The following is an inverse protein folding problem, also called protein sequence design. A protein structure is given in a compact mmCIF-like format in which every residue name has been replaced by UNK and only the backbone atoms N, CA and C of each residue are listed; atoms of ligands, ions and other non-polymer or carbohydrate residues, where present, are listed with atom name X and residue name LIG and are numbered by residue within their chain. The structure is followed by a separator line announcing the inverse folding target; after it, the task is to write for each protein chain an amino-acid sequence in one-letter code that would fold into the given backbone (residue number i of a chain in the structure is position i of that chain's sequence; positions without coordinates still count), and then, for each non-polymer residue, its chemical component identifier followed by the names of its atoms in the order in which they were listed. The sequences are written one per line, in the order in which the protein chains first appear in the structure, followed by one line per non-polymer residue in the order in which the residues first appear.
data_IF_922708363509
#
_entry.id   IF_922708363509
#
_cell.length_a   1.000
_cell.length_b   1.000
_cell.length_c   1.000
_cell.angle_alpha   90.00
_cell.angle_beta   90.00
_cell.angle_gamma   90.00
#
_symmetry.space_group_name_H-M   'P 1'
#
loop_
_entity.id
_entity.type
_entity.pdbx_description
1 polymer ?
#
# COMPACT_ATOMS: atom_id res chain seq x y z
N UNK A 1 28.32 10.47 11.99
CA UNK A 1 28.33 9.84 10.34
C UNK A 1 28.27 11.25 9.53
N UNK A 2 28.04 12.23 9.95
CA UNK A 2 28.42 13.54 9.04
C UNK A 2 29.34 13.82 8.77
N UNK A 3 30.62 13.43 8.77
CA UNK A 3 31.76 14.16 8.24
C UNK A 3 32.11 13.20 6.76
N UNK A 4 31.26 11.74 6.53
CA UNK A 4 32.19 11.24 5.41
C UNK A 4 31.35 11.24 4.53
N UNK A 5 30.39 12.54 4.09
CA UNK A 5 29.62 13.03 2.94
C UNK A 5 29.80 14.20 2.36
N UNK A 6 30.35 14.66 3.12
CA UNK A 6 30.85 16.15 3.01
C UNK A 6 31.28 16.69 1.61
N UNK A 7 31.96 16.12 1.33
CA UNK A 7 32.08 16.39 -0.28
C UNK A 7 30.55 16.47 -1.11
N UNK A 8 29.65 15.11 -0.82
CA UNK A 8 28.29 15.30 -1.99
C UNK A 8 27.74 16.35 -1.24
N UNK A 9 27.55 16.47 -0.35
CA UNK A 9 26.36 18.28 0.38
C UNK A 9 28.00 19.15 -0.51
N UNK A 10 29.05 19.37 -0.35
CA UNK A 10 29.48 20.79 -0.94
C UNK A 10 29.38 20.71 -2.21
N UNK A 11 29.74 19.43 -3.34
CA UNK A 11 28.82 19.04 -4.60
C UNK A 11 28.07 19.55 -5.08
N UNK A 12 26.77 18.66 -4.21
CA UNK A 12 25.55 18.90 -4.64
C UNK A 12 24.70 20.09 -4.69
N UNK A 13 25.21 20.70 -3.44
CA UNK A 13 24.40 22.31 -2.92
C UNK A 13 24.67 23.32 -4.41
N UNK A 14 26.37 23.43 -4.58
CA UNK A 14 26.15 24.26 -5.92
C UNK A 14 25.56 23.58 -7.09
N UNK A 15 25.68 22.34 -7.24
CA UNK A 15 24.80 22.13 -8.51
C UNK A 15 23.48 22.35 -8.74
N UNK A 16 22.89 21.66 -7.53
CA UNK A 16 21.50 22.04 -7.32
C UNK A 16 20.62 23.46 -7.43
N UNK A 17 21.78 24.60 -6.89
CA UNK A 17 21.02 25.68 -6.59
C UNK A 17 21.57 26.21 -8.17
N UNK A 18 22.59 26.06 -8.77
CA UNK A 18 22.45 26.05 -10.08
C UNK A 18 21.65 26.01 -11.31
N UNK A 19 21.11 24.32 -11.16
CA UNK A 19 19.95 23.97 -11.65
C UNK A 19 18.73 24.65 -11.32
N UNK A 20 18.36 24.75 -9.94
CA UNK A 20 17.39 25.58 -9.52
C UNK A 20 17.01 26.77 -10.04
N UNK A 21 18.30 27.48 -9.69
CA UNK A 21 18.03 29.13 -10.40
C UNK A 21 17.87 29.13 -11.73
N UNK A 22 18.57 28.33 -12.44
CA UNK A 22 18.48 28.43 -14.18
C UNK A 22 17.08 28.17 -14.25
N UNK A 23 16.72 26.88 -13.43
CA UNK A 23 14.87 26.88 -13.55
C UNK A 23 13.91 27.60 -13.24
N UNK A 24 14.13 28.40 -11.81
CA UNK A 24 13.57 29.34 -12.08
C UNK A 24 13.71 31.01 -12.53
N UNK A 25 15.05 31.58 -13.14
CA UNK A 25 14.93 32.99 -13.39
C UNK A 25 14.42 33.08 -15.03
N UNK A 26 14.19 31.62 -15.69
CA UNK A 26 13.89 31.34 -17.24
C UNK A 26 12.22 31.12 -17.37
N UNK A 27 11.46 30.83 -16.67
CA UNK A 27 10.36 30.37 -16.68
C UNK A 27 10.07 29.37 -16.83
N UNK A 28 11.45 28.45 -17.34
CA UNK A 28 11.26 26.97 -18.10
C UNK A 28 10.80 25.96 -17.01
N UNK A 29 10.32 26.24 -15.46
CA UNK A 29 10.18 25.54 -14.41
C UNK A 29 8.78 25.24 -14.55
N UNK A 30 8.03 26.46 -15.44
CA UNK A 30 6.33 25.71 -15.60
C UNK A 30 6.82 24.97 -16.95
N UNK A 31 7.18 25.20 -17.92
CA UNK A 31 7.41 24.54 -19.14
C UNK A 31 7.97 22.96 -18.97
N UNK A 32 8.47 22.79 -18.04
CA UNK A 32 9.29 21.64 -17.85
C UNK A 32 8.39 20.58 -17.23
N UNK A 33 7.54 21.30 -15.91
CA UNK A 33 6.27 21.12 -15.25
C UNK A 33 5.45 20.49 -15.88
N UNK A 34 5.01 21.25 -16.75
CA UNK A 34 3.76 21.32 -18.13
C UNK A 34 4.41 20.07 -18.99
N UNK A 35 5.95 19.78 -19.09
CA UNK A 35 5.76 18.76 -20.30
C UNK A 35 6.35 17.29 -19.34
N UNK A 36 6.77 17.34 -17.85
CA UNK A 36 6.58 16.35 -17.49
C UNK A 36 5.48 16.12 -17.11
N UNK A 37 3.83 16.54 -16.84
CA UNK A 37 2.74 16.20 -16.75
C UNK A 37 2.32 15.68 -17.73
N UNK A 38 2.11 16.54 -19.03
CA UNK A 38 2.00 15.68 -20.09
C UNK A 38 2.67 14.22 -20.44
N UNK A 39 3.59 14.31 -20.46
CA UNK A 39 4.23 12.71 -20.43
C UNK A 39 3.76 11.77 -19.59
N UNK A 40 3.96 12.38 -18.20
CA UNK A 40 3.55 11.15 -16.83
C UNK A 40 1.55 10.92 -17.26
N UNK A 41 1.11 11.98 -17.57
CA UNK A 41 -0.19 11.50 -18.20
C UNK A 41 -0.62 10.55 -19.02
N UNK A 42 0.43 11.20 -20.35
CA UNK A 42 0.21 10.07 -21.53
C UNK A 42 0.70 8.59 -21.14
N UNK A 43 1.35 8.53 -20.03
CA UNK A 43 2.11 7.39 -19.75
C UNK A 43 1.13 6.46 -19.08
N UNK A 44 0.60 6.85 -18.54
CA UNK A 44 -0.04 6.50 -17.12
C UNK A 44 -1.60 6.14 -17.73
N UNK A 45 -1.99 7.07 -18.95
CA UNK A 45 -3.39 6.60 -19.70
C UNK A 45 -3.03 5.23 -20.77
N UNK A 46 -1.51 5.43 -21.70
CA UNK A 46 -1.07 4.56 -22.03
C UNK A 46 -0.95 3.26 -21.86
N UNK A 47 -0.37 3.05 -20.45
CA UNK A 47 0.11 1.63 -19.78
C UNK A 47 -0.01 1.30 -18.66
N UNK A 48 -1.16 2.09 -18.00
CA UNK A 48 -1.94 1.59 -16.96
C UNK A 48 -3.65 1.87 -17.52
N UNK A 49 -3.94 2.63 -17.82
CA UNK A 49 -5.54 2.90 -18.10
C UNK A 49 -5.71 1.99 -18.82
N UNK A 50 -5.51 1.74 -19.87
CA UNK A 50 -5.59 1.11 -21.29
C UNK A 50 -5.32 -0.37 -20.95
N UNK A 51 -4.42 -1.29 -20.38
CA UNK A 51 -4.00 -2.13 -20.05
C UNK A 51 -5.54 -3.22 -18.80
N UNK A 52 -5.78 -1.68 -17.72
CA UNK A 52 -6.57 -2.16 -16.94
C UNK A 52 -7.85 -2.32 -17.03
N UNK A 53 -8.29 -1.44 -18.26
CA UNK A 53 -9.79 -1.08 -18.66
C UNK A 53 -10.08 -2.52 -19.31
N UNK A 54 -9.16 -3.11 -20.56
CA UNK A 54 -8.75 -4.08 -21.22
C UNK A 54 -9.05 -5.47 -20.50
N UNK A 55 -8.34 -6.01 -19.37
CA UNK A 55 -8.30 -6.69 -18.48
C UNK A 55 -9.69 -6.76 -17.54
N UNK A 56 -10.16 -5.83 -16.85
CA UNK A 56 -11.41 -5.92 -16.44
C UNK A 56 -12.39 -6.13 -17.31
N UNK A 57 -12.76 -5.46 -18.71
CA UNK A 57 -13.81 -5.66 -19.79
C UNK A 57 -13.95 -7.40 -19.82
N UNK A 58 -12.72 -7.44 -20.05
CA UNK A 58 -12.46 -9.04 -20.58
C UNK A 58 -12.46 -10.15 -19.51
N UNK A 59 -11.91 -9.97 -18.27
CA UNK A 59 -12.73 -10.81 -17.36
C UNK A 59 -13.78 -10.78 -16.33
N UNK A 60 -14.36 -10.01 -16.65
CA UNK A 60 -16.02 -9.63 -16.17
C UNK A 60 -16.65 -9.85 -17.57
N UNK A 61 -16.63 -10.01 -19.17
CA UNK A 61 -17.32 -10.73 -20.08
C UNK A 61 -17.56 -12.09 -20.12
N UNK A 62 -16.43 -12.33 -20.23
CA UNK A 62 -15.86 -13.63 -20.50
C UNK A 62 -16.39 -14.85 -19.94
N UNK A 63 -15.97 -14.73 -18.25
CA UNK A 63 -16.16 -15.75 -17.30
C UNK A 63 -17.42 -16.10 -16.87
N UNK A 64 -18.66 -14.73 -17.24
CA UNK A 64 -20.04 -15.08 -17.02
C UNK A 64 -20.85 -15.67 -18.81
N UNK A 65 -20.19 -15.78 -19.66
CA UNK A 65 -20.80 -16.51 -20.84
C UNK A 65 -20.44 -17.61 -21.12
N UNK A 66 -19.11 -17.96 -20.97
CA UNK A 66 -18.45 -19.27 -20.93
C UNK A 66 -19.22 -20.38 -20.05
N UNK A 67 -19.10 -20.29 -18.79
CA UNK A 67 -19.44 -20.68 -17.94
C UNK A 67 -20.98 -21.45 -17.82
N UNK A 68 -21.63 -20.41 -18.51
CA UNK A 68 -23.58 -20.66 -18.32
C UNK A 68 -23.27 -21.39 -19.54
N UNK A 69 -23.18 -21.36 -20.71
CA UNK A 69 -23.41 -22.06 -22.28
C UNK A 69 -22.51 -23.50 -21.98
N UNK A 70 -21.54 -23.57 -21.18
CA UNK A 70 -21.05 -24.80 -21.31
C UNK A 70 -21.67 -25.81 -20.21
N UNK A 71 -21.97 -25.29 -19.06
CA UNK A 71 -22.68 -25.93 -18.00
C UNK A 71 -23.70 -26.96 -18.69
N UNK A 72 -24.95 -25.89 -19.39
CA UNK A 72 -26.25 -26.43 -19.36
C UNK A 72 -25.63 -27.29 -21.02
N UNK A 73 -24.65 -27.36 -21.73
CA UNK A 73 -24.72 -28.17 -22.65
C UNK A 73 -24.22 -29.48 -22.04
N UNK A 74 -23.87 -29.33 -21.23
CA UNK A 74 -23.05 -30.23 -20.48
C UNK A 74 -24.34 -31.68 -19.45
N UNK A 75 -25.39 -30.28 -19.18
CA UNK A 75 -26.54 -30.95 -18.35
C UNK A 75 -27.01 -31.71 -19.37
N UNK A 76 -27.53 -31.13 -20.46
CA UNK A 76 -28.23 -31.89 -21.04
C UNK A 76 -27.69 -33.20 -22.19
N UNK A 77 -26.54 -32.70 -22.21
CA UNK A 77 -25.92 -34.60 -22.67
C UNK A 77 -25.68 -35.06 -21.70
N UNK A 78 -25.66 -35.01 -20.58
CA UNK A 78 -25.53 -36.00 -19.24
C UNK A 78 -27.38 -36.32 -19.26
N UNK A 79 -28.15 -35.56 -19.40
CA UNK A 79 -29.72 -36.05 -19.58
C UNK A 79 -29.58 -37.24 -20.65
N UNK A 80 -29.43 -36.57 -22.08
CA UNK A 80 -29.48 -37.90 -22.86
C UNK A 80 -29.14 -38.73 -22.83
N UNK A 81 -27.44 -39.02 -22.25
CA UNK A 81 -27.18 -40.51 -22.19
C UNK A 81 -27.78 -40.79 -21.25
N UNK A 82 -28.36 -40.42 -20.31
CA UNK A 82 -29.21 -41.03 -18.86
C UNK A 82 -30.25 -41.65 -19.53
N UNK A 83 -31.39 -40.97 -20.74
CA UNK A 83 -32.16 -41.36 -21.12
C UNK A 83 -31.98 -43.02 -22.23
N UNK A 84 -30.56 -42.75 -23.06
CA UNK A 84 -30.37 -43.92 -23.57
C UNK A 84 -30.22 -44.94 -22.96
N UNK A 85 -29.47 -44.57 -21.50
CA UNK A 85 -28.99 -45.96 -21.45
C UNK A 85 -30.68 -46.42 -20.60
N UNK A 86 -31.19 -45.91 -19.71
CA UNK A 86 -32.63 -45.77 -19.47
C UNK A 86 -33.18 -47.07 -20.32
N UNK A 87 -33.49 -46.50 -21.47
CA UNK A 87 -33.98 -47.31 -22.68
C UNK A 87 -33.16 -48.67 -23.25
N UNK A 88 -31.93 -48.13 -23.59
CA UNK A 88 -31.26 -49.51 -23.09
C UNK A 88 -31.64 -50.45 -22.07
N UNK A 89 -31.24 -50.57 -21.32
CA UNK A 89 -31.62 -51.15 -19.43
C UNK A 89 -33.08 -52.05 -19.56
N UNK A 90 -34.05 -50.82 -20.19
CA UNK A 90 -35.21 -51.70 -20.25
C UNK A 90 -35.59 -52.50 -21.30
N UNK A 91 -34.64 -52.76 -22.35
CA UNK A 91 -35.01 -53.58 -23.60
C UNK A 91 -34.15 -54.64 -23.31
N UNK A 92 -33.05 -54.34 -22.90
CA UNK A 92 -31.79 -55.83 -22.31
C UNK A 92 -32.24 -56.30 -21.14
N UNK A 93 -32.71 -55.87 -20.30
CA UNK A 93 -33.06 -56.71 -18.99
C UNK A 93 -34.16 -56.38 -18.41
N UNK A 94 -35.37 -56.85 -19.25
CA UNK A 94 -36.69 -56.63 -18.40
C UNK A 94 -36.91 -57.02 -17.36
N UNK A 95 -36.35 -57.55 -16.77
CA UNK A 95 -36.10 -58.70 -14.91
C UNK A 95 -35.79 -57.54 -14.41
N UNK A 96 -35.09 -56.65 -14.48
CA UNK A 96 -34.29 -55.73 -13.54
C UNK A 96 -35.34 -54.68 -12.95
N UNK A 97 -34.99 -54.78 -11.14
CA UNK A 97 -36.08 -53.43 -11.05
C UNK A 97 -36.26 -52.01 -11.53
N UNK A 98 -37.07 -51.55 -11.57
CA UNK A 98 -37.34 -49.97 -12.38
C UNK A 98 -35.97 -49.30 -11.55
N UNK A 99 -36.26 -49.34 -10.22
CA UNK A 99 -35.22 -48.66 -8.83
C UNK A 99 -34.29 -48.73 -9.47
N UNK A 100 -33.66 -50.41 -9.82
CA UNK A 100 -31.82 -50.59 -9.47
C UNK A 100 -31.52 -49.67 -11.17
N UNK A 101 -32.25 -50.00 -12.39
CA UNK A 101 -32.14 -49.27 -13.68
C UNK A 101 -31.50 -47.98 -14.05
N UNK A 102 -33.14 -47.34 -13.11
CA UNK A 102 -33.18 -45.77 -12.79
C UNK A 102 -31.78 -44.97 -12.03
N UNK A 103 -31.24 -46.11 -11.08
CA UNK A 103 -30.10 -45.46 -10.48
C UNK A 103 -29.06 -45.23 -11.17
N UNK A 104 -28.84 -47.08 -12.29
CA UNK A 104 -27.47 -47.01 -12.76
C UNK A 104 -27.06 -45.89 -14.01
N UNK A 105 -28.44 -45.96 -14.74
CA UNK A 105 -28.39 -44.56 -15.14
C UNK A 105 -28.15 -43.53 -14.59
N UNK A 106 -28.94 -43.01 -13.71
CA UNK A 106 -28.50 -41.51 -13.04
C UNK A 106 -26.91 -41.91 -12.70
N UNK A 107 -26.52 -42.68 -12.67
CA UNK A 107 -25.01 -42.56 -12.26
C UNK A 107 -24.70 -43.03 -13.57
N UNK A 108 -24.88 -42.98 -14.61
CA UNK A 108 -24.41 -43.34 -15.92
C UNK A 108 -23.23 -44.72 -15.94
N UNK A 109 -23.92 -45.42 -15.16
CA UNK A 109 -22.69 -46.70 -15.27
C UNK A 109 -22.59 -47.05 -16.62
N UNK A 110 -21.66 -47.52 -17.00
CA UNK A 110 -21.32 -48.02 -18.77
C UNK A 110 -20.33 -49.48 -18.34
N UNK A 111 -20.40 -49.65 -17.17
CA UNK A 111 -19.99 -51.37 -16.84
C UNK A 111 -21.02 -52.53 -17.38
N UNK A 112 -22.39 -52.60 -17.65
CA UNK A 112 -23.05 -53.26 -18.02
C UNK A 112 -22.78 -53.65 -19.74
N UNK A 113 -23.15 -51.84 -19.95
CA UNK A 113 -23.63 -52.10 -21.49
C UNK A 113 -21.64 -52.59 -22.60
N UNK A 114 -20.50 -52.19 -21.92
CA UNK A 114 -19.36 -52.49 -22.27
C UNK A 114 -19.07 -54.34 -22.38
N UNK A 115 -19.75 -54.45 -21.06
CA UNK A 115 -19.83 -56.50 -21.04
C UNK A 115 -20.45 -56.73 -22.43
N UNK A 116 -21.60 -56.40 -22.39
CA UNK A 116 -22.63 -57.00 -23.24
C UNK A 116 -22.34 -56.64 -24.39
N UNK A 117 -21.64 -55.75 -24.81
CA UNK A 117 -20.85 -55.34 -26.13
C UNK A 117 -19.84 -56.17 -25.88
N UNK A 118 -18.95 -56.00 -25.49
CA UNK A 118 -18.21 -57.21 -25.35
C UNK A 118 -18.72 -58.91 -26.14
N UNK A 119 -19.37 -59.15 -24.93
CA UNK A 119 -20.46 -60.37 -25.74
C UNK A 119 -20.71 -60.65 -26.88
N UNK A 120 -21.45 -59.35 -27.35
CA UNK A 120 -22.09 -59.22 -28.61
C UNK A 120 -21.34 -58.86 -29.86
N UNK A 121 -20.21 -58.58 -29.55
CA UNK A 121 -19.27 -58.17 -30.57
C UNK A 121 -18.36 -59.72 -30.92
N UNK A 122 -18.81 -60.87 -30.03
CA UNK A 122 -18.17 -62.50 -30.77
C UNK A 122 -18.85 -62.98 -31.39
N UNK A 123 -20.68 -62.49 -31.83
CA UNK A 123 -21.39 -62.91 -32.14
C UNK A 123 -21.97 -61.97 -33.35
N UNK A 124 -21.91 -62.35 -34.81
CA UNK A 124 -21.88 -61.64 -36.14
C UNK A 124 -23.34 -61.54 -36.07
N UNK A 125 -24.39 -62.43 -35.35
CA UNK A 125 -25.97 -62.05 -36.08
C UNK A 125 -26.68 -61.03 -35.01
N UNK A 126 -25.40 -60.30 -33.95
CA UNK A 126 -25.88 -58.76 -32.97
C UNK A 126 -25.66 -57.39 -33.39
N UNK A 127 -25.38 -57.81 -34.86
CA UNK A 127 -24.38 -55.85 -35.34
C UNK A 127 -25.18 -54.60 -34.50
N UNK A 128 -26.54 -54.96 -34.87
CA UNK A 128 -27.85 -53.71 -34.42
C UNK A 128 -27.82 -53.66 -33.17
N UNK A 129 -27.16 -54.70 -32.35
CA UNK A 129 -27.33 -54.13 -30.59
C UNK A 129 -26.01 -53.94 -30.60
N UNK A 130 -24.96 -54.12 -31.33
CA UNK A 130 -23.46 -53.80 -31.00
C UNK A 130 -23.33 -52.20 -31.72
N UNK A 131 -24.32 -51.75 -32.27
CA UNK A 131 -24.05 -50.41 -32.85
C UNK A 131 -24.56 -49.16 -32.14
N UNK A 132 -25.99 -49.74 -31.40
CA UNK A 132 -26.67 -49.45 -30.18
C UNK A 132 -25.74 -48.91 -29.27
N UNK A 133 -24.78 -49.69 -28.58
CA UNK A 133 -23.99 -49.95 -27.39
C UNK A 133 -23.01 -49.06 -27.67
N UNK A 134 -22.45 -49.14 -28.79
CA UNK A 134 -21.08 -48.24 -29.73
C UNK A 134 -22.00 -47.05 -29.19
N UNK A 135 -22.52 -46.50 -29.69
CA UNK A 135 -23.12 -44.80 -29.94
C UNK A 135 -23.74 -44.10 -28.39
N UNK A 136 -23.90 -45.06 -27.28
CA UNK A 136 -23.45 -44.70 -26.24
C UNK A 136 -22.58 -44.60 -25.40
N UNK A 137 -21.77 -45.63 -25.94
CA UNK A 137 -20.25 -45.36 -25.63
C UNK A 137 -19.25 -43.83 -26.27
N UNK A 138 -19.74 -43.63 -27.12
CA UNK A 138 -19.54 -42.17 -27.66
C UNK A 138 -19.99 -40.82 -26.94
N UNK A 139 -21.39 -41.28 -26.60
CA UNK A 139 -21.97 -40.39 -25.89
C UNK A 139 -21.35 -40.61 -24.41
N UNK A 140 -21.01 -41.50 -23.65
CA UNK A 140 -19.87 -41.23 -22.46
C UNK A 140 -18.63 -40.77 -23.08
N UNK A 141 -17.99 -40.96 -23.82
CA UNK A 141 -16.75 -40.16 -23.83
C UNK A 141 -17.27 -38.97 -23.97
N UNK A 142 -17.89 -38.62 -24.86
CA UNK A 142 -18.01 -36.84 -25.29
C UNK A 142 -18.33 -36.12 -23.83
N UNK A 143 -19.18 -37.06 -22.66
CA UNK A 143 -19.78 -36.09 -21.28
C UNK A 143 -18.02 -36.35 -20.33
N UNK A 144 -17.47 -37.14 -21.06
CA UNK A 144 -16.14 -37.25 -19.92
C UNK A 144 -15.22 -36.13 -20.72
N UNK A 145 -15.00 -36.07 -21.46
CA UNK A 145 -14.47 -35.19 -22.59
C UNK A 145 -14.33 -33.57 -22.22
N UNK A 146 -16.17 -33.24 -21.96
CA UNK A 146 -16.46 -31.75 -22.01
C UNK A 146 -16.83 -31.59 -20.42
N UNK A 147 -16.38 -32.77 -19.73
CA UNK A 147 -16.07 -32.91 -18.18
C UNK A 147 -14.13 -32.32 -17.88
N UNK A 148 -13.21 -32.74 -18.87
CA UNK A 148 -11.98 -32.92 -18.87
C UNK A 148 -11.64 -31.23 -19.38
N UNK A 149 -12.72 -30.93 -20.71
CA UNK A 149 -12.40 -29.45 -21.06
C UNK A 149 -12.90 -28.04 -20.19
N UNK A 150 -14.08 -28.39 -19.59
CA UNK A 150 -14.40 -27.61 -18.48
C UNK A 150 -13.22 -27.54 -17.15
N UNK A 151 -12.83 -28.68 -16.74
CA UNK A 151 -11.50 -28.58 -15.78
C UNK A 151 -10.30 -27.93 -16.32
N UNK A 152 -10.11 -28.18 -17.70
CA UNK A 152 -9.15 -27.15 -18.70
C UNK A 152 -9.28 -25.57 -18.31
N UNK A 153 -10.56 -25.77 -18.92
CA UNK A 153 -10.91 -23.97 -18.79
C UNK A 153 -10.53 -23.48 -17.57
N UNK A 154 -11.13 -23.87 -16.69
CA UNK A 154 -10.60 -23.46 -14.89
C UNK A 154 -9.29 -23.27 -15.13
N UNK A 155 -8.18 -24.42 -15.31
CA UNK A 155 -6.80 -23.92 -15.47
C UNK A 155 -6.25 -22.88 -15.87
N UNK A 156 -6.53 -22.89 -17.58
CA UNK A 156 -6.34 -21.71 -18.21
C UNK A 156 -6.73 -20.67 -17.77
N UNK A 157 -7.81 -20.16 -17.34
CA UNK A 157 -8.35 -18.98 -17.10
C UNK A 157 -7.84 -18.69 -15.54
N UNK A 158 -7.16 -19.52 -14.56
CA UNK A 158 -6.37 -19.37 -13.75
C UNK A 158 -4.96 -19.26 -13.98
N UNK A 159 -4.41 -19.67 -14.91
CA UNK A 159 -3.46 -19.43 -15.61
C UNK A 159 -3.13 -17.95 -16.30
N UNK A 160 -3.88 -17.39 -16.79
CA UNK A 160 -4.30 -16.45 -17.50
C UNK A 160 -4.15 -15.38 -16.88
N UNK A 161 -5.16 -15.50 -15.61
CA UNK A 161 -5.01 -14.15 -14.36
C UNK A 161 -3.78 -13.83 -14.44
N UNK A 162 -2.91 -14.84 -13.64
CA UNK A 162 -1.70 -15.08 -13.29
C UNK A 162 -0.81 -14.39 -14.09
N UNK A 163 -0.88 -14.54 -15.40
CA UNK A 163 0.07 -13.86 -16.17
C UNK A 163 -0.34 -12.17 -16.37
N UNK A 164 -1.48 -12.09 -16.76
CA UNK A 164 -2.03 -10.72 -16.64
C UNK A 164 -1.87 -10.37 -15.33
N UNK A 165 -1.82 -10.69 -13.89
CA UNK A 165 -1.24 -9.94 -12.45
C UNK A 165 -0.03 -10.33 -12.88
N UNK A 166 0.94 -10.56 -13.32
CA UNK A 166 2.59 -10.60 -14.05
C UNK A 166 2.57 -9.16 -14.28
N UNK A 167 1.80 -8.83 -15.51
CA UNK A 167 2.01 -8.34 -16.81
C UNK A 167 1.69 -6.78 -15.95
N UNK A 168 1.07 -6.86 -15.19
CA UNK A 168 0.56 -5.42 -14.51
C UNK A 168 0.98 -5.10 -13.56
N UNK A 169 2.16 -6.30 -12.45
CA UNK A 169 2.67 -5.88 -11.28
C UNK A 169 3.58 -4.71 -11.17
N UNK A 170 4.77 -4.92 -12.78
CA UNK A 170 5.43 -3.87 -12.78
C UNK A 170 4.77 -2.31 -12.92
N UNK A 171 3.93 -1.63 -13.40
CA UNK A 171 3.23 -1.01 -13.40
C UNK A 171 2.91 -0.40 -12.29
N UNK A 172 1.95 -1.61 -11.63
CA UNK A 172 1.73 -1.04 -9.98
C UNK A 172 2.65 -0.29 -9.07
N UNK A 173 4.31 -1.16 -8.96
CA UNK A 173 5.10 -1.09 -8.57
C UNK A 173 5.91 0.28 -8.59
N UNK A 174 5.65 0.89 -9.76
CA UNK A 174 6.16 2.32 -10.60
C UNK A 174 5.54 3.42 -9.63
N UNK A 175 3.84 3.07 -9.89
CA UNK A 175 3.11 3.95 -9.02
C UNK A 175 3.36 4.68 -7.66
N UNK A 176 3.45 3.23 -7.04
CA UNK A 176 3.89 3.31 -5.65
C UNK A 176 5.51 3.93 -5.31
N UNK A 177 5.74 3.57 -6.21
CA UNK A 177 7.87 4.31 -6.27
C UNK A 177 7.64 5.55 -6.29
N UNK A 178 6.79 6.32 -7.36
CA UNK A 178 6.74 7.66 -7.76
C UNK A 178 6.10 8.18 -6.36
N UNK A 179 5.10 8.00 -6.12
CA UNK A 179 3.66 8.13 -4.61
C UNK A 179 5.31 8.61 -3.40
N UNK A 180 5.69 7.18 -3.94
CA UNK A 180 7.03 7.12 -2.39
C UNK A 180 7.92 8.46 -2.84
N UNK A 181 8.64 8.59 -3.71
CA UNK A 181 9.84 9.65 -3.87
C UNK A 181 9.00 10.95 -3.67
N UNK A 182 8.03 10.75 -4.30
CA UNK A 182 7.15 12.42 -4.09
C UNK A 182 7.21 12.51 -2.89
N UNK A 183 6.66 11.47 -1.84
CA UNK A 183 6.53 12.09 -0.61
C UNK A 183 7.77 12.43 0.08
N UNK A 184 8.86 11.73 -0.03
CA UNK A 184 10.09 11.97 0.04
C UNK A 184 10.49 12.99 -0.30
N UNK A 185 10.75 13.66 -1.49
CA UNK A 185 10.90 14.66 -1.81
C UNK A 185 10.14 16.24 -0.96
N UNK A 186 9.00 15.86 -0.84
CA UNK A 186 8.05 17.10 -0.40
C UNK A 186 8.17 16.94 1.41
N UNK A 187 8.75 15.81 2.18
CA UNK A 187 9.19 15.83 3.50
C UNK A 187 10.55 16.90 3.09
N UNK A 188 11.83 16.52 2.23
CA UNK A 188 13.12 16.93 2.51
C UNK A 188 12.84 18.33 1.96
N UNK A 189 12.35 18.45 0.43
CA UNK A 189 11.93 19.46 0.60
C UNK A 189 11.58 20.68 1.15
N UNK A 190 10.28 20.70 2.20
CA UNK A 190 9.20 21.33 2.86
C UNK A 190 9.80 21.29 4.37
N UNK A 191 10.33 19.88 4.89
CA UNK A 191 10.66 20.52 5.91
C UNK A 191 12.31 20.08 6.48
N UNK A 192 13.04 20.60 5.38
CA UNK A 192 14.03 21.42 5.82
C UNK A 192 14.47 22.75 6.28
N UNK A 193 12.94 23.33 6.80
CA UNK A 193 12.66 24.53 7.46
C UNK A 193 12.91 24.54 9.09
N UNK A 194 13.47 23.76 9.44
CA UNK A 194 14.22 23.56 11.24
C UNK A 194 14.92 22.31 11.39
N UNK A 195 16.24 22.60 11.30
CA UNK A 195 17.05 21.60 11.78
C UNK A 195 16.53 21.02 13.58
N UNK A 196 16.96 19.57 13.57
CA UNK A 196 16.56 18.99 14.95
C UNK A 196 17.53 19.83 16.05
N UNK A 197 18.67 20.42 15.93
CA UNK A 197 19.76 21.25 16.31
C UNK A 197 19.36 22.16 16.45
N UNK A 198 18.79 22.64 15.67
CA UNK A 198 17.98 24.33 15.59
C UNK A 198 17.28 24.24 16.77
N UNK A 199 16.30 23.65 16.70
CA UNK A 199 15.32 23.02 18.13
C UNK A 199 15.65 23.02 19.43
N UNK A 200 16.82 22.05 19.75
CA UNK A 200 17.82 21.82 20.39
C UNK A 200 18.15 23.37 20.87
N UNK A 201 19.15 23.61 20.08
CA UNK A 201 19.95 25.24 20.09
C UNK A 201 18.92 26.30 20.73
N UNK A 202 17.87 26.57 20.45
CA UNK A 202 16.93 27.01 20.83
C UNK A 202 16.46 26.64 22.32
N UNK A 203 16.09 25.66 22.28
CA UNK A 203 15.40 25.39 23.83
C UNK A 203 16.54 25.51 24.59
N UNK A 204 17.76 24.99 24.43
CA UNK A 204 19.33 25.19 25.65
C UNK A 204 19.16 26.57 25.73
N UNK A 205 19.11 27.78 24.69
CA UNK A 205 19.40 29.52 25.46
C UNK A 205 18.19 29.66 25.90
N UNK A 206 16.86 29.36 25.95
CA UNK A 206 15.84 29.84 26.77
C UNK A 206 16.12 29.50 27.51
N UNK A 207 16.43 28.37 28.04
CA UNK A 207 16.64 27.33 29.62
C UNK A 207 17.77 28.30 30.19
N UNK A 208 19.37 28.48 29.53
CA UNK A 208 20.27 29.17 29.87
C UNK A 208 19.60 31.06 29.97
N UNK A 209 18.88 31.41 29.57
CA UNK A 209 18.44 32.75 29.88
C UNK A 209 17.58 32.60 31.10
N UNK A 210 16.73 31.48 31.66
CA UNK A 210 16.03 31.40 32.71
C UNK A 210 16.77 31.34 33.68
N UNK A 211 18.17 30.75 33.57
CA UNK A 211 19.26 30.32 34.92
C UNK A 211 19.98 31.62 35.01
N UNK A 212 20.27 32.87 33.48
CA UNK A 212 20.82 34.15 33.69
C UNK A 212 20.07 34.75 34.67
N UNK A 213 18.73 34.68 34.52
CA UNK A 213 17.52 35.81 34.80
C UNK A 213 17.90 35.48 36.21
N UNK A 214 17.93 34.09 36.40
CA UNK A 214 17.53 33.97 38.05
C UNK A 214 18.83 34.09 38.91
N UNK A 215 20.50 34.03 37.94
CA UNK A 215 21.94 34.25 38.78
C UNK A 215 22.01 35.64 38.71
N UNK A 216 21.59 36.46 37.94
CA UNK A 216 22.47 37.98 37.89
C UNK A 216 21.36 38.88 38.98
N UNK A 217 20.42 37.73 39.80
CA UNK A 217 19.77 38.60 40.38
C UNK A 217 20.60 38.39 41.74
N UNK A 218 21.46 37.68 42.17
CA UNK A 218 21.89 37.17 43.29
C UNK A 218 23.05 38.49 43.59
N UNK A 219 23.57 39.10 42.13
CA UNK A 219 24.17 40.34 42.76
C UNK A 219 23.95 41.58 41.53
N UNK A 220 22.93 41.94 41.53
CA UNK A 220 23.13 43.78 40.67
C UNK A 220 24.07 44.36 40.75
N UNK A 221 24.39 44.59 39.64
CA UNK A 221 25.81 45.57 39.56
C UNK A 221 24.86 47.04 39.61
N UNK A 222 25.88 47.42 40.82
CA UNK A 222 25.58 48.93 41.31
C UNK A 222 24.98 49.80 39.91
N UNK A 223 23.31 50.27 40.11
CA UNK A 223 23.18 51.76 39.38
C UNK A 223 24.46 52.55 39.29
N UNK A 224 24.74 52.72 37.38
CA UNK A 224 25.98 53.99 37.71
C UNK A 224 24.94 55.36 37.81
N UNK A 225 25.65 56.21 38.51
CA UNK A 225 25.14 57.30 39.24
C UNK A 225 24.91 58.66 38.13
N UNK A 226 23.92 58.75 37.98
CA UNK A 226 22.88 59.80 37.12
C UNK A 226 24.15 61.18 36.98
N UNK A 227 24.02 61.85 35.46
CA UNK A 227 25.27 62.35 35.62
C UNK A 227 23.98 63.87 36.10
N UNK A 228 25.13 64.35 37.18
CA UNK A 228 24.65 65.61 37.93
C UNK A 228 25.40 66.00 39.42
N UNK A 229 26.48 66.48 38.92
CA UNK A 229 27.12 67.70 40.12
C UNK A 229 27.60 67.48 40.99
N UNK A 230 29.54 67.41 41.81
CA UNK A 230 29.56 68.05 42.69
C UNK A 230 29.56 67.32 43.80
N UNK A 231 30.64 66.50 44.30
CA UNK A 231 31.81 66.85 44.97
C UNK A 231 32.18 65.75 46.30
N UNK A 232 33.18 65.75 46.74
CA UNK A 232 33.76 64.94 47.78
C UNK A 232 34.19 63.67 48.37
N UNK A 233 35.37 62.86 47.19
CA UNK A 233 36.09 61.62 47.76
C UNK A 233 35.26 60.39 49.04
N UNK A 234 36.34 59.91 49.07
CA UNK A 234 36.18 58.39 48.83
C UNK A 234 36.02 57.07 50.47
N UNK A 235 34.85 56.49 50.19
CA UNK A 235 35.06 55.45 51.54
C UNK A 235 34.03 54.05 51.05
N UNK A 236 35.79 53.53 50.36
CA UNK A 236 35.17 51.82 50.53
C UNK A 236 34.51 51.56 51.88
N UNK A 237 33.44 50.82 51.86
CA UNK A 237 32.76 50.49 52.72
C UNK A 237 31.95 49.22 53.03
N UNK A 238 33.07 48.19 52.66
CA UNK A 238 31.98 46.32 52.39
C UNK A 238 31.43 46.93 53.93
N UNK A 239 29.99 46.77 53.84
CA UNK A 239 29.24 46.77 54.67
C UNK A 239 27.81 45.16 54.35
N UNK A 240 28.90 43.90 54.70
CA UNK A 240 27.71 43.09 54.61
C UNK A 240 26.41 43.36 56.28
N UNK A 241 25.45 43.25 55.46
CA UNK A 241 24.49 42.85 56.58
C UNK A 241 22.90 42.08 56.03
N UNK A 242 23.17 41.50 57.10
CA UNK A 242 21.71 40.42 56.93
C UNK A 242 20.95 39.76 55.71
N UNK A 243 21.10 38.46 56.25
CA UNK A 243 19.65 37.46 55.99
C UNK A 243 18.19 38.17 56.76
N UNK A 244 17.28 38.07 55.91
CA UNK A 244 16.58 38.08 55.92
C UNK A 244 15.26 38.83 55.74
N UNK A 245 15.19 39.41 54.17
CA UNK A 245 14.31 39.85 53.13
C UNK A 245 13.56 39.05 52.32
N UNK A 246 12.68 38.67 52.23
CA UNK A 246 12.33 37.59 51.02
C UNK A 246 12.64 38.37 49.64
N UNK A 247 13.54 37.37 48.70
CA UNK A 247 13.76 38.10 47.47
C UNK A 247 12.54 38.06 46.23
N UNK A 248 11.66 38.94 46.63
CA UNK A 248 10.30 38.61 45.69
C UNK A 248 10.69 39.22 44.53
N UNK A 249 10.29 38.54 43.41
CA UNK A 249 10.39 38.63 41.90
C UNK A 249 9.68 39.68 42.04
N UNK A 250 10.79 41.31 41.23
CA UNK A 250 10.08 42.12 40.49
C UNK A 250 9.60 41.54 39.75
N UNK A 251 7.72 42.25 39.17
CA UNK A 251 6.88 42.14 38.35
C UNK A 251 6.95 41.80 37.15
N UNK A 252 7.98 42.42 36.97
CA UNK A 252 8.79 42.45 35.52
C UNK A 252 9.36 41.33 35.25
N UNK A 253 9.98 41.10 36.35
CA UNK A 253 11.16 39.73 35.82
C UNK A 253 10.76 38.02 35.99
N UNK A 254 8.97 38.76 37.09
CA UNK A 254 8.32 37.34 36.93
C UNK A 254 7.05 37.12 35.58
N UNK A 255 7.26 38.56 35.05
CA UNK A 255 6.54 37.89 34.00
C UNK A 255 7.23 37.58 32.45
N UNK A 256 8.99 38.12 32.60
CA UNK A 256 9.83 37.55 31.39
C UNK A 256 10.35 36.09 31.62
N UNK A 257 9.81 35.80 32.89
CA UNK A 257 10.38 34.37 33.43
C UNK A 257 9.32 33.37 33.01
N UNK A 258 7.97 34.11 32.94
CA UNK A 258 6.56 33.17 32.30
C UNK A 258 6.86 33.40 31.21
N UNK A 259 6.69 34.17 30.36
CA UNK A 259 7.23 34.17 28.74
C UNK A 259 8.04 32.91 28.76
N UNK A 260 9.18 33.50 28.76
CA UNK A 260 10.27 32.04 28.93
C UNK A 260 9.91 30.47 29.27
N UNK A 261 8.94 30.65 30.23
CA UNK A 261 8.51 29.12 30.48
C UNK A 261 7.52 28.70 29.24
N UNK A 262 6.44 29.99 28.70
CA UNK A 262 5.46 29.72 27.98
C UNK A 262 5.82 29.39 26.65
N UNK A 263 7.33 29.93 26.20
CA UNK A 263 7.68 29.67 24.84
C UNK A 263 8.70 28.43 25.53
N UNK A 264 9.40 27.85 26.27
CA UNK A 264 9.47 26.72 26.49
C UNK A 264 8.79 25.69 25.97
N UNK A 265 7.67 25.56 26.84
CA UNK A 265 6.13 24.86 26.94
C UNK A 265 5.91 24.49 25.23
N UNK A 266 5.71 25.79 24.62
CA UNK A 266 5.40 26.00 23.38
C UNK A 266 5.92 24.96 22.32
N UNK A 267 7.10 25.33 22.35
CA UNK A 267 8.32 24.42 21.44
C UNK A 267 8.31 22.58 21.84
N UNK A 268 8.27 22.62 22.48
CA UNK A 268 7.93 21.19 23.93
C UNK A 268 7.15 20.62 23.17
N UNK A 269 5.88 21.15 22.99
CA UNK A 269 4.45 20.63 22.14
C UNK A 269 3.86 20.50 21.37
N UNK A 270 4.77 21.64 20.38
CA UNK A 270 4.94 21.70 19.00
C UNK A 270 6.31 20.69 18.15
N UNK A 271 6.62 20.31 18.94
CA UNK A 271 7.72 18.93 18.27
C UNK A 271 7.82 17.89 19.70
N UNK A 272 6.88 17.23 20.02
CA UNK A 272 6.59 16.34 21.57
C UNK A 272 7.26 15.09 20.35
N UNK A 273 6.89 14.78 19.08
CA UNK A 273 7.43 13.61 17.86
C UNK A 273 8.58 13.66 18.28
N UNK A 274 9.48 14.64 18.39
CA UNK A 274 11.13 14.61 17.99
C UNK A 274 12.06 14.39 19.08
N UNK A 275 11.63 14.83 20.62
CA UNK A 275 11.98 14.49 21.58
C UNK A 275 12.07 12.70 22.18
N UNK A 276 13.09 12.39 22.74
CA UNK A 276 13.17 11.00 23.68
C UNK A 276 11.95 10.62 23.73
N UNK A 277 11.67 9.22 24.13
CA UNK A 277 10.41 8.66 24.45
C UNK A 277 10.60 8.53 25.97
N UNK A 278 11.65 8.77 26.86
CA UNK A 278 12.31 9.04 28.07
C UNK A 278 11.06 10.37 28.28
N UNK A 279 11.45 11.21 28.08
CA UNK A 279 10.75 12.53 28.61
C UNK A 279 9.31 12.58 28.43
N UNK A 280 8.49 11.73 28.08
CA UNK A 280 7.51 11.53 27.37
C UNK A 280 6.40 10.92 28.78
N UNK A 281 7.06 10.63 29.67
CA UNK A 281 6.35 9.92 30.51
C UNK A 281 6.60 10.62 32.31
N UNK A 282 7.55 11.67 32.08
CA UNK A 282 7.64 12.73 33.82
C UNK A 282 6.78 13.94 33.35
N UNK A 283 5.81 14.73 32.33
CA UNK A 283 4.93 15.57 31.48
C UNK A 283 3.44 15.05 31.77
#
# INVERSE_FOLDING_TARGET
MWRRNWYMAAAGAPVGFYILFKLLHKGYGAQVARFVFEKTTSFFHEHVSVPLKAIFLELFSRQRRETISDHNARLVAIESLQNMIRDWLRETYPLMPVIERDNRALACDMSLIEKKKEESMKTIYEINSVVRMSLIEMQFIKKEMMNAMYAMDEMMTSNEINMNLAAVTPAVLLLYGVRFVAKFCWYALLKMGKSREEVHASFRHIVLDMERLLTMRDRPPGVPPPLGTSAVLPQSRAIGVSSSDPVVLSSDDLGMLLLHIHACRTILWKNQRRFSPQIRRDV
#
